data_IF_706258513266
#
_entry.id   IF_706258513266
#
_cell.length_a   1.000
_cell.length_b   1.000
_cell.length_c   1.000
_cell.angle_alpha   90.00
_cell.angle_beta   90.00
_cell.angle_gamma   90.00
#
_symmetry.space_group_name_H-M   'P 1'
#
loop_
_entity.id
_entity.type
_entity.pdbx_description
1 polymer ?
#
# COMPACT_ATOMS: atom_id res chain seq x y z
N UNK A 1 31.54 -20.87 -13.72
CA UNK A 1 30.26 -20.69 -13.84
C UNK A 1 29.51 -19.42 -13.65
N UNK A 2 29.40 -18.63 -15.16
CA UNK A 2 28.74 -17.54 -15.90
C UNK A 2 28.02 -16.97 -14.94
N UNK A 3 27.32 -15.97 -14.07
CA UNK A 3 26.08 -15.49 -14.21
C UNK A 3 25.49 -14.78 -15.09
N UNK A 4 24.92 -15.21 -15.26
CA UNK A 4 23.53 -14.81 -16.86
C UNK A 4 23.15 -13.27 -15.78
N UNK A 5 23.57 -12.42 -16.26
CA UNK A 5 22.91 -11.06 -16.10
C UNK A 5 21.27 -10.93 -15.88
N UNK A 6 20.93 -10.60 -15.35
CA UNK A 6 19.21 -10.65 -14.50
C UNK A 6 18.92 -9.08 -15.06
N UNK A 7 18.98 -8.44 -16.61
CA UNK A 7 18.04 -6.99 -16.51
C UNK A 7 17.11 -6.66 -16.01
N UNK A 8 16.55 -7.42 -15.52
CA UNK A 8 15.22 -6.75 -14.65
C UNK A 8 15.12 -7.09 -13.18
N UNK A 9 16.82 -7.66 -12.25
CA UNK A 9 17.21 -7.24 -10.99
C UNK A 9 18.32 -6.44 -11.09
N UNK A 10 19.24 -6.57 -12.21
CA UNK A 10 20.38 -5.51 -12.10
C UNK A 10 19.71 -3.68 -11.58
N UNK A 11 20.59 -3.64 -10.82
CA UNK A 11 21.07 -2.19 -10.30
C UNK A 11 20.40 -1.10 -11.60
N UNK A 12 19.93 0.08 -11.69
CA UNK A 12 19.18 1.02 -12.61
C UNK A 12 19.77 2.43 -12.36
N UNK A 13 19.93 2.31 -11.04
CA UNK A 13 19.79 4.00 -10.39
C UNK A 13 18.45 4.65 -10.19
N UNK A 14 17.40 3.61 -9.97
CA UNK A 14 16.31 3.93 -9.83
C UNK A 14 15.25 3.72 -8.56
N UNK A 15 14.71 4.54 -7.59
CA UNK A 15 14.01 4.33 -7.07
C UNK A 15 12.97 3.06 -7.22
N UNK A 16 12.16 2.67 -8.45
CA UNK A 16 11.37 1.52 -8.96
C UNK A 16 12.28 0.58 -8.65
N UNK A 17 13.31 0.19 -9.02
CA UNK A 17 14.48 -0.84 -8.70
C UNK A 17 14.39 -1.24 -7.54
N UNK A 18 14.66 -0.65 -6.61
CA UNK A 18 14.39 -0.89 -5.04
C UNK A 18 13.58 -1.06 -4.32
N UNK A 19 12.53 -0.28 -4.56
CA UNK A 19 11.43 -0.27 -3.84
C UNK A 19 10.32 -1.90 -4.39
N UNK A 20 10.95 -1.66 -5.90
CA UNK A 20 10.79 -3.37 -5.91
C UNK A 20 10.94 -4.86 -5.52
N UNK A 21 12.46 -4.65 -5.35
CA UNK A 21 12.94 -5.75 -4.20
C UNK A 21 12.79 -5.79 -3.12
N UNK A 22 12.66 -4.15 -2.86
CA UNK A 22 12.23 -4.41 -0.99
C UNK A 22 10.59 -4.79 -0.72
N UNK A 23 9.54 -4.86 -1.61
CA UNK A 23 8.76 -5.26 -1.69
C UNK A 23 8.26 -6.70 -1.81
N UNK A 24 9.23 -7.70 -3.01
CA UNK A 24 9.53 -9.07 -2.85
C UNK A 24 9.49 -9.53 -1.66
N UNK A 25 10.89 -8.74 -0.74
CA UNK A 25 11.83 -9.30 0.18
C UNK A 25 10.56 -9.11 1.55
N UNK A 26 10.00 -7.88 1.13
CA UNK A 26 8.72 -7.92 2.68
C UNK A 26 7.35 -8.51 2.52
N UNK A 27 7.36 -9.24 1.63
CA UNK A 27 6.10 -9.44 1.17
C UNK A 27 5.28 -10.70 2.02
N UNK A 28 6.23 -11.63 2.07
CA UNK A 28 5.96 -12.59 2.71
C UNK A 28 5.91 -12.69 4.51
N UNK A 29 7.79 -11.60 4.60
CA UNK A 29 7.75 -11.53 6.21
C UNK A 29 6.99 -10.56 7.08
N UNK A 30 6.71 -9.72 6.45
CA UNK A 30 6.23 -8.31 6.95
C UNK A 30 5.84 -7.62 5.99
N UNK A 31 3.91 -7.84 5.83
CA UNK A 31 3.24 -7.70 4.95
C UNK A 31 2.75 -6.16 5.35
N UNK A 32 2.37 -5.89 6.36
CA UNK A 32 2.14 -4.58 6.77
C UNK A 32 3.07 -3.58 6.43
N UNK A 33 4.64 -3.66 6.76
CA UNK A 33 5.39 -2.84 6.13
C UNK A 33 5.82 -2.69 4.20
N UNK A 34 5.23 -3.77 3.59
CA UNK A 34 5.03 -4.39 2.40
C UNK A 34 3.99 -3.08 2.03
N UNK A 35 2.87 -3.13 2.36
CA UNK A 35 1.46 -2.75 2.24
C UNK A 35 1.88 -0.79 2.74
N UNK A 36 2.28 -0.98 3.45
CA UNK A 36 3.14 0.93 3.37
C UNK A 36 3.83 1.21 2.78
N UNK A 37 4.71 0.91 2.12
CA UNK A 37 6.41 0.84 1.28
C UNK A 37 5.56 0.71 0.05
N UNK A 38 4.70 0.13 -0.15
CA UNK A 38 3.89 0.32 -2.15
C UNK A 38 2.97 1.36 -1.79
N UNK A 39 2.61 2.05 -1.00
CA UNK A 39 1.88 3.23 -0.56
C UNK A 39 2.99 4.44 -0.44
N UNK A 40 3.37 4.57 -0.29
CA UNK A 40 4.64 5.54 0.17
C UNK A 40 5.64 5.88 -1.53
N UNK A 41 5.70 4.81 -2.16
CA UNK A 41 6.48 4.43 -3.19
C UNK A 41 5.81 4.71 -4.33
N UNK A 42 5.00 4.40 -4.61
CA UNK A 42 3.77 3.50 -5.76
C UNK A 42 4.45 2.70 -6.50
N UNK A 43 5.49 1.45 -5.39
CA UNK A 43 5.69 0.71 -6.30
C UNK A 43 6.38 -0.78 -5.87
N UNK A 44 5.90 -1.74 -6.38
CA UNK A 44 5.96 -1.53 -7.74
C UNK A 44 4.15 -1.66 -8.38
N UNK A 45 4.15 -0.96 -9.51
CA UNK A 45 2.91 -0.38 -10.39
C UNK A 45 2.46 -1.96 -10.43
N UNK A 46 1.01 -1.86 -9.56
CA UNK A 46 0.32 -2.97 -9.24
C UNK A 46 -0.82 -3.01 -10.31
N UNK A 47 -1.55 -3.89 -11.03
CA UNK A 47 -2.71 -3.77 -12.10
C UNK A 47 -3.83 -3.24 -11.21
N UNK A 48 -4.92 -2.84 -11.38
CA UNK A 48 -6.20 -2.97 -10.72
C UNK A 48 -6.81 -3.61 -9.92
N UNK A 49 -7.24 -3.53 -9.24
CA UNK A 49 -8.07 -4.97 -8.32
C UNK A 49 -9.45 -5.37 -9.03
N UNK A 50 -9.81 -6.17 -9.42
CA UNK A 50 -10.62 -6.41 -9.87
C UNK A 50 -11.75 -7.61 -9.66
N UNK A 51 -12.84 -7.68 -9.21
CA UNK A 51 -13.86 -8.22 -9.16
C UNK A 51 -15.01 -8.64 -9.72
N UNK A 52 -15.14 -10.02 -10.82
CA UNK A 52 -16.34 -9.85 -11.64
C UNK A 52 -16.51 -9.23 -12.96
N UNK A 53 -14.95 -8.90 -13.21
CA UNK A 53 -15.35 -7.79 -14.34
C UNK A 53 -14.98 -6.34 -13.73
N UNK A 54 -15.57 -6.20 -12.27
CA UNK A 54 -16.04 -4.37 -12.37
C UNK A 54 -14.47 -4.42 -11.26
N UNK A 55 -13.66 -2.66 -11.72
CA UNK A 55 -12.27 -2.49 -10.97
C UNK A 55 -12.77 -2.05 -10.07
N UNK A 56 -11.78 -2.17 -8.53
CA UNK A 56 -12.12 -1.55 -7.34
C UNK A 56 -11.40 -0.53 -7.40
N UNK A 57 -11.64 0.16 -6.01
CA UNK A 57 -11.39 1.75 -5.54
C UNK A 57 -10.14 0.88 -4.57
N UNK A 58 -8.87 1.28 -5.27
CA UNK A 58 -7.42 0.93 -4.61
C UNK A 58 -7.55 1.14 -2.82
N UNK A 59 -7.71 0.64 -1.65
CA UNK A 59 -7.94 1.11 -0.25
C UNK A 59 -6.06 1.08 0.17
N UNK A 60 -6.39 2.10 0.42
CA UNK A 60 -4.63 3.18 0.91
C UNK A 60 -4.81 2.96 2.82
N UNK A 61 -6.01 2.71 3.08
CA UNK A 61 -6.12 2.88 4.84
C UNK A 61 -7.11 2.15 5.42
N UNK A 62 -7.00 1.43 6.72
CA UNK A 62 -8.15 0.29 7.05
C UNK A 62 -8.53 1.73 7.85
N UNK A 63 -10.16 1.41 7.99
CA UNK A 63 -11.45 2.42 8.52
C UNK A 63 -11.29 2.08 10.16
N UNK A 64 -11.52 2.90 10.91
CA UNK A 64 -11.83 2.62 12.65
C UNK A 64 -12.82 1.29 12.46
N UNK A 65 -12.36 0.49 13.43
CA UNK A 65 -13.74 -0.38 13.85
C UNK A 65 -14.76 0.07 14.34
N UNK A 66 -15.90 -0.69 14.22
CA UNK A 66 -17.22 -0.34 14.53
C UNK A 66 -17.56 0.24 15.95
N UNK A 67 -16.74 -0.44 17.06
CA UNK A 67 -16.49 -0.11 18.22
C UNK A 67 -16.28 1.04 18.55
N UNK A 68 -15.54 1.79 18.07
CA UNK A 68 -15.13 3.69 18.05
C UNK A 68 -16.10 4.60 18.03
N UNK A 69 -17.61 4.23 17.28
CA UNK A 69 -18.92 4.55 17.20
C UNK A 69 -19.32 4.70 18.30
N UNK A 70 -19.50 3.70 18.99
CA UNK A 70 -19.85 3.34 20.39
C UNK A 70 -19.41 3.84 21.61
N UNK A 71 -17.69 3.61 21.74
CA UNK A 71 -17.15 3.93 23.24
C UNK A 71 -16.23 5.59 22.86
N UNK A 72 -16.08 5.96 21.62
CA UNK A 72 -15.40 6.97 21.36
C UNK A 72 -16.04 7.70 20.27
N UNK A 73 -17.54 7.94 20.82
CA UNK A 73 -18.58 8.68 19.65
C UNK A 73 -18.22 10.53 19.27
N UNK A 74 -17.83 10.81 20.58
CA UNK A 74 -17.04 12.22 20.29
C UNK A 74 -15.90 12.19 19.28
N UNK A 75 -14.64 11.67 19.35
CA UNK A 75 -13.68 11.75 19.15
C UNK A 75 -13.85 11.08 17.67
N UNK A 76 -14.78 10.20 17.72
CA UNK A 76 -15.09 9.12 15.95
C UNK A 76 -15.65 10.30 15.16
N UNK A 77 -16.83 10.92 15.63
CA UNK A 77 -17.71 12.13 14.49
C UNK A 77 -16.92 13.09 14.07
N UNK A 78 -15.69 13.50 14.96
CA UNK A 78 -14.78 14.35 14.31
C UNK A 78 -13.90 14.04 13.25
N UNK A 79 -13.62 12.69 13.25
CA UNK A 79 -13.01 12.07 12.22
C UNK A 79 -13.36 11.49 10.81
N UNK A 80 -15.22 11.07 11.30
CA UNK A 80 -15.94 10.02 10.70
C UNK A 80 -16.08 10.59 8.89
N UNK A 81 -15.79 11.74 8.75
CA UNK A 81 -16.20 12.26 7.41
C UNK A 81 -15.05 11.71 6.10
N UNK A 82 -13.82 11.73 6.82
CA UNK A 82 -12.33 11.36 6.19
C UNK A 82 -12.22 9.70 6.84
N UNK A 83 -12.95 9.00 7.35
CA UNK A 83 -12.41 7.74 7.68
C UNK A 83 -13.44 6.64 6.46
N UNK A 84 -13.02 6.79 5.60
CA UNK A 84 -13.21 5.98 4.08
C UNK A 84 -11.78 5.18 3.42
N UNK A 85 -11.70 3.86 2.89
CA UNK A 85 -11.33 2.66 2.42
C UNK A 85 -9.72 3.85 1.31
N UNK A 86 -10.41 5.21 0.65
CA UNK A 86 -9.92 5.92 0.09
C UNK A 86 -9.28 7.09 -0.04
N UNK A 87 -9.59 7.86 1.48
CA UNK A 87 -8.99 8.65 2.06
C UNK A 87 -7.22 8.53 2.44
N UNK A 88 -6.28 8.82 1.89
CA UNK A 88 -5.23 8.80 2.19
C UNK A 88 -4.68 8.99 3.63
N UNK A 89 -3.46 8.08 4.10
CA UNK A 89 -3.00 9.06 5.18
C UNK A 89 -1.77 9.90 5.72
N UNK A 90 -1.97 10.98 6.44
CA UNK A 90 -0.72 11.53 6.59
C UNK A 90 0.53 11.62 5.64
N UNK A 91 1.32 10.81 5.70
CA UNK A 91 2.47 10.34 5.09
C UNK A 91 2.30 9.88 3.17
N UNK A 92 1.37 9.71 3.13
CA UNK A 92 0.53 9.09 1.70
C UNK A 92 0.76 10.26 0.48
N UNK A 93 1.71 11.33 0.22
CA UNK A 93 1.39 12.36 -0.74
C UNK A 93 1.71 12.38 -1.93
N UNK A 94 2.13 11.31 -2.56
CA UNK A 94 2.50 11.12 -3.70
C UNK A 94 0.97 10.61 -5.22
#
# INVERSE_FOLDING_TARGET
MGTIPRPLVAYDGTLERIATQKWIHLGIVQPYEAWAELRRTDYPELPPDQLGGRLLERTVRIVYPSTEVTNNSQSYEAVRAKDTPTTRVWWDVK
#
